data_IF_367610966586
#
_entry.id   IF_367610966586
#
_cell.length_a   1.000
_cell.length_b   1.000
_cell.length_c   1.000
_cell.angle_alpha   90.00
_cell.angle_beta   90.00
_cell.angle_gamma   90.00
#
_symmetry.space_group_name_H-M   'P 1'
#
loop_
_entity.id
_entity.type
_entity.pdbx_description
1 polymer ?
#
# COMPACT_ATOMS: atom_id res chain seq x y z
N UNK A 1 -11.55 9.73 -21.32
CA UNK A 1 -10.17 9.96 -21.84
C UNK A 1 -9.40 8.58 -20.96
N UNK A 2 -8.96 7.58 -21.39
CA UNK A 2 -8.53 6.37 -20.99
C UNK A 2 -7.30 7.36 -19.66
N UNK A 3 -7.52 7.24 -18.23
CA UNK A 3 -5.97 7.11 -17.72
C UNK A 3 -4.85 6.51 -18.06
N UNK A 4 -3.88 7.06 -17.85
CA UNK A 4 -2.46 6.45 -18.37
C UNK A 4 -2.72 5.20 -17.65
N UNK A 5 -3.11 4.71 -16.46
CA UNK A 5 -3.15 3.17 -15.69
C UNK A 5 -3.98 2.65 -16.33
N UNK A 6 -5.35 3.23 -16.98
CA UNK A 6 -6.17 1.96 -18.03
C UNK A 6 -5.24 1.11 -19.06
N UNK A 7 -4.19 2.26 -19.39
CA UNK A 7 -3.76 1.22 -20.66
C UNK A 7 -2.79 0.23 -20.11
N UNK A 8 -2.20 0.63 -18.85
CA UNK A 8 -1.42 -0.41 -18.07
C UNK A 8 -1.82 -1.44 -17.36
N UNK A 9 -3.02 -1.66 -17.33
CA UNK A 9 -4.26 -2.57 -16.93
C UNK A 9 -4.51 -3.38 -17.61
N UNK A 10 -4.31 -2.74 -19.11
CA UNK A 10 -4.85 -3.86 -20.45
C UNK A 10 -3.72 -5.13 -20.13
N UNK A 11 -2.33 -4.89 -20.09
CA UNK A 11 -1.14 -5.70 -20.07
C UNK A 11 -0.97 -5.93 -18.91
N UNK A 12 -1.58 -5.70 -17.46
CA UNK A 12 -1.36 -6.48 -15.87
C UNK A 12 -1.93 -7.99 -15.92
N UNK A 13 -1.40 -8.73 -15.10
CA UNK A 13 -1.86 -9.59 -14.86
C UNK A 13 -2.63 -9.98 -13.83
N UNK A 14 -3.69 -9.85 -13.70
CA UNK A 14 -4.61 -10.16 -12.50
C UNK A 14 -4.19 -11.15 -10.93
N UNK A 15 -4.58 -11.09 -10.12
CA UNK A 15 -4.57 -11.46 -8.89
C UNK A 15 -3.55 -11.18 -8.45
N UNK A 16 -2.50 -10.34 -8.51
CA UNK A 16 -0.87 -9.86 -8.68
C UNK A 16 -0.92 -8.88 -6.99
N UNK A 17 -0.29 -8.41 -6.64
CA UNK A 17 0.17 -6.99 -5.58
C UNK A 17 -0.06 -5.68 -6.22
N UNK A 18 -1.09 -4.85 -6.06
CA UNK A 18 -1.36 -3.74 -6.13
C UNK A 18 -0.85 -2.58 -5.05
N UNK A 19 0.25 -2.00 -5.59
CA UNK A 19 0.99 -0.96 -4.42
C UNK A 19 -0.05 0.34 -4.81
N UNK A 20 -0.98 1.36 -3.86
CA UNK A 20 -1.52 2.32 -4.06
C UNK A 20 -1.41 3.13 -3.04
N UNK A 21 -0.93 4.38 -3.16
CA UNK A 21 -0.59 5.50 -2.40
C UNK A 21 -0.34 6.97 -2.73
N UNK A 22 0.39 7.57 -2.03
CA UNK A 22 0.55 9.30 -2.04
C UNK A 22 2.18 9.12 -2.88
N UNK A 23 2.13 10.52 -2.67
CA UNK A 23 3.62 10.84 -3.21
C UNK A 23 4.98 9.92 -2.73
N UNK A 24 4.99 9.55 -1.46
CA UNK A 24 6.32 8.69 -0.90
C UNK A 24 5.89 7.04 -1.72
N UNK A 25 4.74 6.85 -1.90
CA UNK A 25 4.58 5.77 -2.91
C UNK A 25 4.61 5.58 -4.42
N UNK A 26 4.34 6.93 -4.81
CA UNK A 26 4.81 7.03 -5.92
C UNK A 26 6.06 7.18 -6.65
N UNK A 27 6.68 7.80 -5.71
CA UNK A 27 8.12 8.22 -5.58
C UNK A 27 9.19 6.76 -5.47
N UNK A 28 8.57 5.57 -4.75
CA UNK A 28 9.40 4.72 -4.21
C UNK A 28 9.52 3.64 -5.46
N UNK A 29 10.95 3.51 -5.63
CA UNK A 29 11.50 2.74 -6.68
C UNK A 29 11.07 1.35 -6.80
N UNK A 30 10.02 0.47 -6.19
CA UNK A 30 9.61 -0.29 -5.85
C UNK A 30 9.73 -1.77 -7.44
N UNK A 31 9.44 -0.87 -8.21
CA UNK A 31 10.18 -1.82 -9.44
C UNK A 31 11.25 -1.77 -9.93
N UNK A 32 12.37 -1.36 -9.50
CA UNK A 32 13.58 -1.72 -9.63
C UNK A 32 14.49 -2.91 -8.58
N UNK A 33 13.69 -2.00 -7.36
CA UNK A 33 14.04 -3.38 -6.18
C UNK A 33 13.06 -4.52 -6.19
N UNK A 34 12.36 -4.54 -6.95
CA UNK A 34 11.86 -6.15 -7.26
C UNK A 34 12.66 -6.95 -8.30
N UNK A 35 13.81 -5.74 -8.97
CA UNK A 35 14.94 -6.59 -10.01
C UNK A 35 16.44 -7.32 -8.99
N UNK A 36 16.16 -6.53 -8.13
CA UNK A 36 17.34 -6.98 -6.99
C UNK A 36 17.40 -7.85 -6.03
N UNK A 37 16.37 -7.99 -5.12
CA UNK A 37 15.88 -8.59 -4.43
C UNK A 37 14.98 -10.01 -4.92
N UNK A 38 15.50 -10.64 -5.48
CA UNK A 38 14.68 -11.95 -6.12
C UNK A 38 13.29 -12.12 -5.05
N UNK A 39 12.32 -11.61 -5.63
CA UNK A 39 11.12 -11.63 -5.20
C UNK A 39 10.05 -11.92 -6.21
N UNK A 40 9.74 -13.14 -5.89
CA UNK A 40 8.46 -13.94 -7.11
C UNK A 40 6.99 -13.35 -6.73
N UNK A 41 6.79 -12.16 -7.10
CA UNK A 41 5.52 -11.37 -7.06
C UNK A 41 5.53 -10.26 -8.27
N UNK A 42 4.20 -10.07 -9.02
CA UNK A 42 4.18 -9.13 -9.73
C UNK A 42 3.77 -7.80 -9.03
N UNK A 43 4.89 -7.03 -8.72
CA UNK A 43 3.68 -6.06 -7.78
C UNK A 43 3.39 -4.61 -9.27
N UNK A 44 2.48 -4.60 -9.31
CA UNK A 44 1.64 -2.84 -9.81
C UNK A 44 1.41 -1.57 -9.37
N UNK A 45 2.26 -0.86 -8.99
CA UNK A 45 2.36 0.11 -8.52
C UNK A 45 1.26 1.55 -9.28
N UNK A 46 0.23 1.72 -8.80
CA UNK A 46 -0.87 2.79 -9.25
C UNK A 46 -0.86 3.99 -8.42
N UNK A 47 0.33 4.55 -7.26
CA UNK A 47 0.09 5.60 -6.46
C UNK A 47 -0.10 6.47 -7.08
N UNK A 48 -0.53 7.69 -7.03
CA UNK A 48 -0.62 9.30 -7.35
C UNK A 48 -0.26 10.34 -6.39
N UNK A 49 0.86 10.75 -7.11
CA UNK A 49 1.82 11.76 -6.41
C UNK A 49 0.76 13.07 -5.90
N UNK A 50 0.76 13.54 -4.41
CA UNK A 50 -0.13 14.77 -4.07
C UNK A 50 -1.03 14.23 -3.98
N UNK A 51 -2.04 12.84 -4.14
CA UNK A 51 -3.44 12.59 -3.55
C UNK A 51 -3.50 12.46 -2.13
N UNK A 52 -4.31 13.07 -1.78
CA UNK A 52 -5.23 12.59 -0.21
C UNK A 52 -5.99 11.13 -0.45
N UNK A 53 -6.18 10.90 0.90
CA UNK A 53 -7.20 9.86 1.09
C UNK A 53 -8.74 9.78 0.56
N UNK A 54 -8.88 11.24 0.67
CA UNK A 54 -10.92 11.00 0.28
C UNK A 54 -10.17 11.51 -1.14
N UNK A 55 -9.49 12.27 -2.04
CA UNK A 55 -9.51 12.48 -3.06
C UNK A 55 -9.71 10.84 -4.41
N UNK A 56 -8.27 9.80 -3.24
CA UNK A 56 -7.81 8.66 -4.03
C UNK A 56 -8.89 7.67 -4.11
N UNK A 57 -9.93 7.47 -3.07
CA UNK A 57 -10.79 6.39 -2.88
C UNK A 57 -11.21 5.92 -3.95
N UNK A 58 -12.12 6.85 -4.80
CA UNK A 58 -12.60 5.86 -5.87
C UNK A 58 -11.89 5.56 -7.26
N UNK A 59 -10.83 6.25 -7.05
CA UNK A 59 -9.36 5.84 -7.80
C UNK A 59 -8.95 4.84 -7.43
N UNK A 60 -8.44 4.49 -6.34
CA UNK A 60 -8.42 2.95 -5.87
C UNK A 60 -9.00 1.50 -6.19
N UNK A 61 -10.40 2.01 -6.30
CA UNK A 61 -11.49 1.42 -6.25
C UNK A 61 -11.07 0.89 -7.62
N UNK A 62 -11.64 1.50 -8.43
CA UNK A 62 -10.92 1.57 -9.97
C UNK A 62 -9.71 0.84 -10.25
N UNK A 63 -8.62 1.36 -9.54
CA UNK A 63 -7.43 -0.11 -9.50
C UNK A 63 -7.74 -1.23 -9.05
N UNK A 64 -8.19 -0.90 -8.31
CA UNK A 64 -8.14 -2.66 -7.76
C UNK A 64 -9.42 -3.74 -8.41
N UNK A 65 -10.28 -2.87 -8.90
CA UNK A 65 -11.49 -3.75 -10.00
C UNK A 65 -10.47 -4.14 -11.50
N UNK A 66 -10.05 -3.50 -11.99
CA UNK A 66 -9.02 -3.47 -13.54
C UNK A 66 -8.36 -4.93 -12.98
N UNK A 67 -7.56 -5.11 -11.77
CA UNK A 67 -6.17 -5.63 -11.30
C UNK A 67 -7.12 -7.23 -10.69
N UNK A 68 -7.96 -6.74 -9.97
CA UNK A 68 -8.17 -8.02 -8.92
C UNK A 68 -6.97 -8.54 -8.10
N UNK A 69 -6.74 -7.52 -6.98
CA UNK A 69 -5.55 -7.76 -6.51
C UNK A 69 -5.54 -9.03 -5.56
N UNK A 70 -4.20 -9.81 -5.34
CA UNK A 70 -4.39 -10.13 -4.10
C UNK A 70 -3.81 -10.14 -2.98
N UNK A 71 -3.01 -8.99 -3.00
CA UNK A 71 -3.10 -8.13 -1.78
C UNK A 71 -2.85 -6.91 -2.08
N UNK A 72 -2.82 -6.21 -1.47
CA UNK A 72 -2.88 -4.78 -1.43
C UNK A 72 -2.58 -3.75 -0.20
N UNK A 73 -0.96 -3.04 -0.99
CA UNK A 73 -0.49 -2.35 -0.06
C UNK A 73 -0.87 -0.83 -0.06
N UNK A 74 -1.83 -0.43 0.55
CA UNK A 74 -1.97 1.10 1.18
C UNK A 74 -0.73 2.09 1.88
N UNK A 75 -0.31 3.70 0.87
CA UNK A 75 0.50 4.14 1.47
C UNK A 75 0.02 5.44 1.22
N UNK A 76 -1.42 5.78 1.83
CA UNK A 76 -2.06 7.13 1.85
C UNK A 76 -1.54 8.14 3.44
N UNK A 77 -1.74 9.20 3.55
CA UNK A 77 -1.23 10.23 4.59
C UNK A 77 -0.39 11.17 4.36
N UNK A 78 0.40 11.37 3.65
CA UNK A 78 1.94 12.11 3.01
C UNK A 78 1.56 13.81 2.74
N UNK A 79 -0.19 14.02 2.11
CA UNK A 79 -0.40 15.06 2.23
C UNK A 79 -1.60 15.73 3.30
N UNK A 80 -1.74 14.48 3.60
CA UNK A 80 -3.43 14.49 4.55
C UNK A 80 -3.05 15.38 5.91
N UNK A 81 -1.97 14.87 6.16
CA UNK A 81 -1.11 15.02 7.65
C UNK A 81 -0.49 17.02 7.37
N UNK A 82 0.14 17.05 6.28
CA UNK A 82 0.43 18.08 5.79
C UNK A 82 -0.78 19.13 5.96
N UNK A 83 -2.26 19.05 5.56
CA UNK A 83 -2.99 20.07 5.34
C UNK A 83 -3.34 20.40 6.59
N UNK A 84 -4.39 21.50 6.58
CA UNK A 84 -4.63 23.05 8.02
C UNK A 84 -5.60 21.92 7.83
N UNK A 85 -5.74 21.63 9.17
CA UNK A 85 -6.98 20.81 10.05
C UNK A 85 -6.67 19.63 9.75
N UNK A 86 -5.99 19.11 9.61
CA UNK A 86 -6.02 17.45 9.89
C UNK A 86 -6.40 16.91 11.28
N UNK A 87 -7.41 16.09 11.07
CA UNK A 87 -7.87 15.12 12.19
C UNK A 87 -7.66 13.64 12.13
N UNK A 88 -6.60 13.35 13.06
CA UNK A 88 -6.80 12.31 13.13
C UNK A 88 -7.76 10.52 12.66
N UNK A 89 -8.75 11.14 13.67
CA UNK A 89 -10.34 10.49 13.95
C UNK A 89 -10.64 10.56 12.52
N UNK A 90 -10.81 11.70 11.69
CA UNK A 90 -11.96 11.49 10.42
C UNK A 90 -11.13 10.60 9.55
N UNK A 91 -8.90 11.08 9.43
CA UNK A 91 -8.53 10.17 8.80
C UNK A 91 -8.35 9.19 8.65
N UNK A 92 -8.55 7.95 9.71
CA UNK A 92 -8.42 6.71 10.22
C UNK A 92 -9.95 6.46 9.81
N UNK A 93 -11.17 7.11 9.93
CA UNK A 93 -12.32 6.73 9.75
C UNK A 93 -12.64 6.83 8.08
N UNK A 94 -11.94 7.55 7.26
CA UNK A 94 -11.94 7.50 5.59
C UNK A 94 -11.29 5.89 5.19
N UNK A 95 -9.83 6.12 6.12
CA UNK A 95 -9.07 4.51 5.37
C UNK A 95 -9.84 3.79 6.25
N UNK A 96 -10.64 3.33 6.88
CA UNK A 96 -11.12 2.79 7.51
C UNK A 96 -12.80 2.00 6.03
N UNK A 97 -13.13 3.50 5.71
CA UNK A 97 -14.32 3.06 4.70
C UNK A 97 -13.63 2.38 3.77
N UNK A 98 -12.69 2.46 3.13
CA UNK A 98 -11.53 2.63 2.01
C UNK A 98 -11.01 1.04 1.94
N UNK A 99 -11.16 0.72 3.39
CA UNK A 99 -10.82 -0.88 3.59
C UNK A 99 -11.47 -1.78 3.92
N UNK A 100 -12.84 -1.26 3.67
CA UNK A 100 -14.06 -2.27 4.02
C UNK A 100 -14.55 -2.18 2.74
N UNK A 101 -14.86 -1.62 1.89
CA UNK A 101 -14.88 -1.50 0.66
C UNK A 101 -14.52 -2.64 -0.02
N UNK A 102 -13.00 -2.09 -0.43
CA UNK A 102 -12.03 -3.18 -1.06
C UNK A 102 -12.29 -4.80 -0.30
N UNK A 103 -12.67 -4.98 1.08
CA UNK A 103 -12.95 -6.13 1.60
C UNK A 103 -13.83 -6.68 1.42
N UNK A 104 -14.83 -5.85 0.93
CA UNK A 104 -16.31 -5.95 0.93
C UNK A 104 -16.10 -7.08 -1.01
N UNK A 105 -15.54 -5.95 -1.68
CA UNK A 105 -15.54 -6.32 -2.55
C UNK A 105 -14.54 -7.76 -3.08
N UNK A 106 -13.36 -8.00 -2.76
CA UNK A 106 -12.21 -8.92 -2.40
C UNK A 106 -12.08 -9.80 -1.49
N UNK A 107 -13.32 -10.28 -1.02
CA UNK A 107 -12.88 -11.22 0.57
C UNK A 107 -11.72 -11.86 0.82
N UNK A 108 -10.88 -12.38 -0.40
CA UNK A 108 -10.17 -12.64 -0.21
C UNK A 108 -8.11 -12.33 -0.52
N UNK A 109 -8.46 -11.08 -0.77
CA UNK A 109 -7.22 -10.16 -0.95
C UNK A 109 -6.77 -9.48 0.63
N UNK A 110 -5.65 -9.59 0.45
CA UNK A 110 -4.61 -9.42 2.04
C UNK A 110 -4.47 -7.76 1.91
N UNK A 111 -4.83 -7.83 3.12
CA UNK A 111 -4.92 -5.86 2.77
C UNK A 111 -3.49 -4.94 4.27
N UNK A 112 -2.60 -4.43 3.31
CA UNK A 112 -1.61 -4.07 3.80
C UNK A 112 -1.91 -2.52 4.14
N UNK A 113 -1.42 -1.76 5.65
CA UNK A 113 -1.59 -0.46 5.42
C UNK A 113 -0.17 0.05 5.97
N UNK A 114 0.78 0.78 5.37
CA UNK A 114 2.08 1.05 5.54
C UNK A 114 2.11 2.25 6.49
N UNK A 115 2.86 2.05 7.20
CA UNK A 115 3.08 3.62 8.39
C UNK A 115 2.66 5.16 7.36
N UNK A 116 2.71 6.31 7.70
CA UNK A 116 2.40 7.50 7.09
C UNK A 116 3.94 7.75 6.89
N UNK A 117 4.96 8.24 5.65
CA UNK A 117 6.40 8.39 5.48
C UNK A 117 6.60 9.86 5.87
N UNK A 118 5.36 10.70 6.11
CA UNK A 118 5.75 12.00 6.19
C UNK A 118 6.24 12.16 7.90
N UNK A 119 7.22 13.45 8.22
CA UNK A 119 7.28 14.07 9.04
C UNK A 119 6.01 14.15 10.55
N UNK A 120 6.24 13.81 11.69
CA UNK A 120 5.26 14.05 12.52
C UNK A 120 3.76 13.28 12.76
N UNK A 121 3.53 12.08 11.79
CA UNK A 121 2.85 11.03 11.40
C UNK A 121 2.49 10.27 12.65
N UNK A 122 2.91 10.32 14.04
CA UNK A 122 2.66 9.43 15.21
C UNK A 122 1.22 9.16 15.28
N UNK A 123 0.00 10.59 15.10
CA UNK A 123 -0.80 10.42 15.50
C UNK A 123 -1.87 9.84 15.10
N UNK A 124 -1.48 10.18 13.19
CA UNK A 124 -1.70 8.86 12.07
C UNK A 124 -2.02 7.67 12.21
N UNK A 125 -0.60 7.33 12.42
CA UNK A 125 0.40 5.77 12.39
C UNK A 125 -0.56 5.54 13.67
N UNK A 126 -0.66 5.94 14.77
CA UNK A 126 -1.43 5.34 15.68
C UNK A 126 -3.15 4.83 15.35
N UNK A 127 -3.40 6.02 14.92
CA UNK A 127 -5.22 5.80 14.72
C UNK A 127 -5.35 4.99 13.77
N UNK A 128 -4.19 4.66 12.39
CA UNK A 128 -4.43 3.72 11.67
C UNK A 128 -4.61 2.00 11.90
N UNK A 129 -3.53 2.26 13.27
CA UNK A 129 -2.94 0.88 14.08
C UNK A 129 -4.66 0.85 14.66
N UNK A 130 -5.48 1.69 15.19
CA UNK A 130 -6.84 1.08 16.11
C UNK A 130 -7.78 1.26 14.70
N UNK A 131 -7.53 0.85 14.10
CA UNK A 131 -8.53 0.53 12.45
C UNK A 131 -7.98 -1.03 12.22
N UNK A 132 -6.73 -0.97 11.96
CA UNK A 132 -6.38 -2.60 11.81
C UNK A 132 -6.81 -3.39 12.80
N UNK A 133 -7.72 -4.38 12.48
CA UNK A 133 -8.40 -5.74 13.18
C UNK A 133 -8.19 -6.96 11.76
N UNK A 134 -9.51 -7.81 11.90
CA UNK A 134 -9.64 -8.72 10.90
C UNK A 134 -9.66 -8.60 9.40
N UNK A 135 -9.60 -7.05 8.93
CA UNK A 135 -9.84 -6.88 7.66
C UNK A 135 -8.37 -6.44 6.83
N UNK A 136 -7.85 -6.12 7.74
CA UNK A 136 -6.37 -5.25 7.65
C UNK A 136 -5.15 -5.40 8.59
N UNK A 137 -3.99 -5.39 8.06
CA UNK A 137 -2.65 -5.71 9.13
C UNK A 137 -1.56 -4.30 9.06
N UNK A 138 -1.52 -3.64 9.52
CA UNK A 138 -0.67 -2.27 10.04
C UNK A 138 0.96 -3.28 10.18
N UNK A 139 1.86 -2.64 8.81
CA UNK A 139 2.76 -3.14 8.68
C UNK A 139 4.07 -2.52 9.43
N UNK A 140 4.36 -2.32 10.54
CA UNK A 140 5.48 -1.53 11.05
C UNK A 140 6.68 -1.16 10.78
N UNK A 141 6.94 -0.32 9.97
CA UNK A 141 8.82 -0.14 9.37
C UNK A 141 9.38 0.42 10.96
N UNK A 142 10.46 -0.39 10.48
CA UNK A 142 11.62 0.33 11.65
C UNK A 142 12.47 1.59 11.38
N UNK A 143 12.48 2.62 12.55
CA UNK A 143 13.17 3.83 12.16
C UNK A 143 14.13 4.02 11.30
N UNK A 144 15.15 3.13 11.24
CA UNK A 144 16.30 3.15 10.55
C UNK A 144 15.91 2.96 9.17
N UNK A 145 14.77 2.47 8.79
CA UNK A 145 14.09 2.37 7.32
C UNK A 145 13.79 3.30 6.78
N UNK A 146 12.58 4.09 7.81
CA UNK A 146 12.17 4.90 7.12
C UNK A 146 12.80 6.26 5.96
N UNK A 147 14.39 6.34 6.16
CA UNK A 147 14.75 7.22 5.16
C UNK A 147 15.74 6.30 3.76
N UNK A 148 15.51 4.77 4.18
CA UNK A 148 16.71 4.21 3.02
C UNK A 148 15.30 3.13 1.86
N UNK A 149 15.36 3.39 1.05
CA UNK A 149 14.32 2.99 0.23
C UNK A 149 14.65 1.18 0.01
N UNK A 150 16.02 0.64 0.28
CA UNK A 150 16.55 -0.76 0.20
C UNK A 150 15.97 -1.27 1.73
N UNK A 151 16.28 -0.16 2.65
CA UNK A 151 15.98 -1.28 4.16
C UNK A 151 14.48 -1.33 4.02
N UNK A 152 13.27 -0.08 3.60
CA UNK A 152 12.07 -0.58 3.47
C UNK A 152 11.57 -1.48 2.71
N UNK A 153 12.38 -1.36 1.70
CA UNK A 153 11.97 -3.36 0.68
C UNK A 153 12.68 -4.33 1.42
N UNK A 154 13.81 -3.96 1.87
CA UNK A 154 13.98 -5.55 2.52
C UNK A 154 12.29 -5.89 3.85
N UNK A 155 11.82 -5.09 4.42
CA UNK A 155 10.88 -5.32 5.43
C UNK A 155 9.63 -5.38 4.62
N UNK A 156 9.41 -5.10 3.90
CA UNK A 156 8.39 -5.30 2.77
C UNK A 156 8.14 -6.63 2.13
N UNK A 157 9.11 -6.85 1.65
CA UNK A 157 9.46 -7.80 0.71
C UNK A 157 9.17 -9.06 1.26
N UNK A 158 8.96 -9.45 2.49
CA UNK A 158 8.24 -10.61 3.39
C UNK A 158 6.85 -11.12 3.40
N UNK A 159 6.36 -9.61 2.80
CA UNK A 159 4.40 -9.56 2.87
C UNK A 159 4.44 -9.76 1.26
N UNK A 160 5.37 -9.69 0.41
CA UNK A 160 4.96 -9.45 -1.15
C UNK A 160 4.82 -10.66 -1.49
N UNK A 161 5.57 -12.06 -0.90
CA UNK A 161 5.51 -13.67 -1.58
C UNK A 161 4.15 -14.05 -1.24
N UNK A 162 3.80 -15.19 -1.67
CA UNK A 162 3.18 -16.07 -1.44
C UNK A 162 3.05 -16.66 -0.50
N UNK A 163 2.16 -17.39 0.26
CA UNK A 163 1.75 -18.05 1.03
C UNK A 163 2.49 -19.32 1.30
N UNK A 164 3.49 -19.98 0.37
CA UNK A 164 4.21 -20.81 -0.08
C UNK A 164 5.74 -20.71 0.04
N UNK A 165 6.15 -19.94 1.36
CA UNK A 165 7.38 -19.97 1.97
C UNK A 165 7.40 -21.25 2.65
N UNK A 166 7.52 -22.40 2.14
CA UNK A 166 7.84 -23.89 3.07
C UNK A 166 9.04 -23.50 3.66
N UNK A 167 9.20 -23.64 4.87
CA UNK A 167 10.08 -22.97 6.04
C UNK A 167 11.41 -23.61 5.63
N UNK A 168 12.05 -23.95 4.69
CA UNK A 168 13.35 -24.72 4.16
C UNK A 168 13.99 -24.01 3.59
N UNK A 169 14.11 -22.64 3.46
CA UNK A 169 15.10 -21.34 2.37
C UNK A 169 15.56 -20.54 3.15
N UNK A 170 15.49 -20.31 4.59
CA UNK A 170 15.99 -19.51 5.34
C UNK A 170 17.72 -19.48 5.86
N UNK A 171 17.63 -20.37 5.14
CA UNK A 171 19.70 -20.16 5.73
C UNK A 171 20.60 -20.91 4.41
N UNK A 172 20.71 -20.10 3.33
CA UNK A 172 21.65 -20.14 3.06
C UNK A 172 21.76 -18.85 2.33
#
# INVERSE_FOLDING_TARGET
MKNYYSVLNECAVKNQVLFAGSTFAHDFPINELMQDFDVDARVYNRSEKGAKLADAHDFVMEQAEALEPSKIFLCFGDEDIKAEGFLAGEFSYEYKELVSDIKKKFPDCQIYILPVMADGAEEADNALKNICGDIAEFIPLSAEAKHDAGKIFRELKTFLHGRNVIFGQAWN
#
